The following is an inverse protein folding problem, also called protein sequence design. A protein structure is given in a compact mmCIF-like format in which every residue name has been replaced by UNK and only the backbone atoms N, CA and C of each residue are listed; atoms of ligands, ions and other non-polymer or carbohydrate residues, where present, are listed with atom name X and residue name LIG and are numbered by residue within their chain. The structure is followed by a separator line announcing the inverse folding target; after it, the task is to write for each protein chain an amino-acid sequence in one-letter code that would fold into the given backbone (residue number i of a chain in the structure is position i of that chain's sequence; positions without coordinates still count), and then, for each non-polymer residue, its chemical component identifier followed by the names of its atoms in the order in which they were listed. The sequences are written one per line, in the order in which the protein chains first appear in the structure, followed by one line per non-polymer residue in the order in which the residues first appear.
data_IF_161743973775
#
_entry.id   IF_161743973775
#
_cell.length_a   1.000
_cell.length_b   1.000
_cell.length_c   1.000
_cell.angle_alpha   90.00
_cell.angle_beta   90.00
_cell.angle_gamma   90.00
#
_symmetry.space_group_name_H-M   'P 1'
#
loop_
_entity.id
_entity.type
_entity.pdbx_description
1 polymer ?
#
# COMPACT_ATOMS: atom_id res chain seq x y z
N UNK A 1 13.14 42.62 -2.53
CA UNK A 1 12.33 41.53 -2.60
C UNK A 1 12.16 41.30 -0.49
N UNK A 2 10.66 41.39 -0.06
CA UNK A 2 10.18 41.69 1.21
C UNK A 2 9.71 40.41 1.31
N UNK A 3 10.86 39.44 2.40
CA UNK A 3 9.97 38.34 2.85
C UNK A 3 8.94 38.60 3.41
N UNK A 4 7.59 38.30 2.98
CA UNK A 4 6.77 38.25 4.56
C UNK A 4 6.66 37.23 5.39
N UNK A 5 6.85 37.50 6.46
CA UNK A 5 7.23 36.37 7.20
C UNK A 5 5.38 36.00 7.39
N UNK A 6 5.63 34.65 7.08
CA UNK A 6 4.71 34.12 7.45
C UNK A 6 3.84 33.99 8.95
N UNK A 7 4.86 34.56 9.73
CA UNK A 7 4.44 34.96 10.89
C UNK A 7 2.91 36.01 11.21
N UNK A 8 3.04 36.90 10.02
CA UNK A 8 2.45 38.34 9.83
C UNK A 8 0.99 37.70 9.45
N UNK A 9 1.10 36.59 8.59
CA UNK A 9 -0.74 36.58 8.15
C UNK A 9 -1.72 36.88 8.68
N UNK A 10 -1.53 36.60 9.77
CA UNK A 10 -2.64 36.49 10.94
C UNK A 10 -2.48 37.45 11.53
N UNK A 11 -1.83 38.69 11.22
CA UNK A 11 -1.96 40.06 12.06
C UNK A 11 -3.18 40.71 11.07
N UNK A 12 -4.09 40.97 12.41
CA UNK A 12 -5.59 41.89 12.42
C UNK A 12 -5.27 43.14 10.88
N UNK A 13 -4.18 43.68 11.40
CA UNK A 13 -3.95 45.30 10.42
C UNK A 13 -3.52 44.28 8.65
N UNK A 14 -2.37 43.43 8.90
CA UNK A 14 -2.18 42.63 7.98
C UNK A 14 -3.39 42.35 7.00
N UNK A 15 -4.08 41.50 7.79
CA UNK A 15 -5.56 41.32 6.46
C UNK A 15 -6.13 42.40 6.23
N UNK A 16 -6.30 43.66 6.87
CA UNK A 16 -7.27 44.81 6.54
C UNK A 16 -6.32 45.39 5.44
N UNK A 17 -4.73 45.68 5.37
CA UNK A 17 -4.23 45.73 4.29
C UNK A 17 -4.52 44.95 2.61
N UNK A 18 -4.18 43.51 3.24
CA UNK A 18 -4.41 42.71 2.01
C UNK A 18 -6.16 43.16 1.15
N UNK A 19 -6.44 43.26 2.36
CA UNK A 19 -8.32 43.37 1.57
C UNK A 19 -8.43 44.76 1.09
N UNK A 20 -7.94 45.81 1.30
CA UNK A 20 -7.79 46.83 1.14
C UNK A 20 -7.45 46.55 -0.91
N UNK A 21 -6.05 45.68 -0.79
CA UNK A 21 -5.23 45.68 -1.52
C UNK A 21 -6.06 45.00 -2.71
N UNK A 22 -6.73 44.08 -2.40
CA UNK A 22 -7.79 43.20 -3.11
C UNK A 22 -8.76 44.04 -3.80
N UNK A 23 -9.42 44.93 -2.88
CA UNK A 23 -10.93 45.40 -3.17
C UNK A 23 -10.19 46.37 -4.54
N UNK A 24 -9.22 46.97 -4.40
CA UNK A 24 -8.41 48.03 -5.07
C UNK A 24 -7.92 46.95 -6.67
N UNK A 25 -8.14 46.18 -6.84
CA UNK A 25 -7.44 45.28 -7.51
C UNK A 25 -8.67 44.39 -8.40
N UNK A 26 -10.06 44.45 -7.46
CA UNK A 26 -10.71 43.42 -8.45
C UNK A 26 -11.98 45.10 -8.71
N UNK A 27 -11.49 46.01 -8.13
CA UNK A 27 -12.61 47.55 -9.52
C UNK A 27 -11.53 47.48 -10.71
N UNK A 28 -10.16 47.49 -10.71
CA UNK A 28 -9.65 48.10 -11.19
C UNK A 28 -9.15 46.87 -12.69
N UNK A 29 -8.75 45.74 -12.15
CA UNK A 29 -7.75 45.16 -12.73
C UNK A 29 -6.79 44.85 -13.32
N UNK A 30 -6.08 45.91 -12.25
CA UNK A 30 -4.68 46.42 -12.60
C UNK A 30 -3.86 45.85 -11.10
N UNK A 31 -2.69 45.73 -11.22
CA UNK A 31 -1.76 45.48 -10.12
C UNK A 31 -1.39 46.50 -9.85
N UNK A 32 -1.67 48.07 -10.31
CA UNK A 32 -1.13 49.06 -10.38
C UNK A 32 -1.02 49.81 -9.04
N UNK A 33 0.21 50.15 -7.88
CA UNK A 33 -0.25 50.35 -6.60
C UNK A 33 -0.70 49.65 -6.26
N UNK A 34 -0.48 48.21 -6.15
CA UNK A 34 -0.70 46.57 -4.64
C UNK A 34 0.63 46.43 -4.70
N UNK A 35 0.42 46.67 -3.13
CA UNK A 35 1.99 46.36 -2.05
C UNK A 35 1.88 45.08 -1.46
N UNK A 36 2.46 44.95 -0.96
CA UNK A 36 3.45 43.94 0.27
C UNK A 36 2.12 42.70 0.59
N UNK A 37 1.49 42.30 -0.81
CA UNK A 37 0.76 41.06 -1.52
C UNK A 37 1.77 40.05 -1.62
N UNK A 38 1.32 38.77 -1.40
CA UNK A 38 2.12 38.01 -1.39
C UNK A 38 2.27 37.02 -3.17
N UNK A 39 3.20 37.14 -4.06
CA UNK A 39 2.94 36.34 -5.65
C UNK A 39 2.18 35.72 -5.50
N UNK A 40 1.91 34.47 -5.11
CA UNK A 40 0.97 33.81 -5.26
C UNK A 40 -0.49 33.68 -5.22
N UNK A 41 -1.00 35.04 -4.28
CA UNK A 41 -2.18 35.35 -4.20
C UNK A 41 -2.16 36.31 -5.21
N UNK A 42 -1.09 37.21 -5.68
CA UNK A 42 -1.70 37.94 -6.81
C UNK A 42 -2.07 37.23 -8.27
N UNK A 43 -1.42 35.97 -8.18
CA UNK A 43 -1.41 35.14 -9.32
C UNK A 43 -3.11 34.54 -9.08
N UNK A 44 -3.25 34.03 -7.89
CA UNK A 44 -4.52 33.56 -7.70
C UNK A 44 -5.69 34.63 -8.03
N UNK A 45 -5.55 36.09 -7.48
CA UNK A 45 -6.41 37.16 -7.78
C UNK A 45 -6.82 37.16 -9.51
N UNK A 46 -5.78 37.11 -10.32
CA UNK A 46 -6.09 37.59 -11.80
C UNK A 46 -6.25 36.49 -12.08
N UNK A 47 -6.34 35.07 -12.00
CA UNK A 47 -7.00 33.67 -12.18
C UNK A 47 -8.43 34.53 -12.03
N UNK A 48 -8.98 34.44 -11.34
CA UNK A 48 -10.35 34.87 -10.73
C UNK A 48 -10.55 35.74 -11.67
N UNK A 49 -10.05 36.95 -11.54
CA UNK A 49 -10.66 38.22 -12.14
C UNK A 49 -10.69 37.52 -13.95
N UNK A 50 -9.96 36.90 -14.52
CA UNK A 50 -9.89 36.73 -15.89
C UNK A 50 -10.97 35.82 -16.26
N UNK A 51 -11.25 34.78 -15.46
CA UNK A 51 -12.64 34.30 -15.23
C UNK A 51 -13.87 34.54 -14.60
N UNK A 52 -13.88 36.06 -14.88
CA UNK A 52 -15.05 36.41 -14.83
C UNK A 52 -15.52 36.75 -12.60
N UNK A 53 -14.91 35.95 -12.15
CA UNK A 53 -15.27 36.03 -10.19
C UNK A 53 -14.68 37.61 -9.84
N UNK A 54 -15.20 38.13 -10.13
CA UNK A 54 -14.81 39.63 -9.96
C UNK A 54 -16.23 40.28 -8.69
N UNK A 55 -17.08 39.44 -7.99
CA UNK A 55 -17.67 39.41 -7.24
C UNK A 55 -18.00 37.92 -6.34
N UNK A 56 -18.26 38.12 -5.21
CA UNK A 56 -18.72 37.14 -4.55
C UNK A 56 -19.55 36.37 -5.24
N UNK A 57 -19.30 34.56 -5.77
CA UNK A 57 -20.09 33.78 -6.02
C UNK A 57 -20.53 32.33 -5.53
N UNK A 58 -21.61 32.65 -5.35
CA UNK A 58 -22.57 31.61 -4.83
C UNK A 58 -22.53 30.09 -5.41
N UNK A 59 -21.95 30.13 -6.96
CA UNK A 59 -22.60 29.45 -7.79
C UNK A 59 -20.93 28.34 -8.01
N UNK A 60 -20.53 27.76 -7.15
CA UNK A 60 -18.97 27.23 -7.25
C UNK A 60 -19.33 26.19 -7.95
N UNK A 61 -18.35 25.45 -9.02
CA UNK A 61 -18.82 24.14 -9.96
C UNK A 61 -18.35 23.18 -8.82
N UNK A 62 -19.35 22.26 -8.76
CA UNK A 62 -20.04 20.68 -8.50
C UNK A 62 -19.92 19.65 -9.80
N UNK A 63 -19.48 18.79 -9.09
CA UNK A 63 -19.52 17.32 -10.39
C UNK A 63 -20.37 16.70 -10.30
N UNK A 64 -20.86 16.21 -11.58
CA UNK A 64 -21.93 15.03 -11.27
C UNK A 64 -21.96 14.01 -11.08
N UNK A 65 -20.65 13.43 -11.30
CA UNK A 65 -19.83 12.36 -11.20
C UNK A 65 -19.39 11.39 -10.16
N UNK A 66 -19.47 12.52 -8.99
CA UNK A 66 -19.16 12.12 -7.61
C UNK A 66 -18.40 10.47 -7.31
N UNK A 67 -19.79 10.22 -7.30
CA UNK A 67 -19.70 8.78 -6.90
C UNK A 67 -19.02 7.92 -7.76
N UNK A 68 -18.60 7.85 -9.17
CA UNK A 68 -17.68 7.37 -9.58
C UNK A 68 -16.33 8.07 -9.42
N UNK A 69 -16.27 9.04 -9.06
CA UNK A 69 -14.62 9.72 -8.00
C UNK A 69 -14.33 9.05 -7.06
N UNK A 70 -15.68 9.07 -6.04
CA UNK A 70 -15.55 7.98 -5.29
C UNK A 70 -14.98 6.43 -5.02
N UNK A 71 -15.67 6.03 -5.64
CA UNK A 71 -15.11 4.54 -6.12
C UNK A 71 -14.05 4.30 -6.98
N UNK A 72 -13.57 5.37 -7.39
CA UNK A 72 -12.19 5.37 -8.29
C UNK A 72 -10.88 5.67 -7.48
N UNK A 73 -11.02 6.42 -6.07
CA UNK A 73 -10.42 6.73 -5.26
C UNK A 73 -10.94 6.30 -3.78
N UNK A 74 -11.47 4.80 -3.92
CA UNK A 74 -12.10 3.97 -3.12
C UNK A 74 -10.75 4.02 -1.63
N UNK A 75 -9.67 3.05 -2.54
CA UNK A 75 -8.32 3.05 -1.44
C UNK A 75 -7.78 4.32 -1.04
N UNK A 76 -7.64 5.33 -1.56
CA UNK A 76 -7.36 6.35 -0.79
C UNK A 76 -8.50 6.99 0.25
N UNK A 77 -9.91 7.44 0.31
CA UNK A 77 -10.84 6.88 0.51
C UNK A 77 -10.60 6.32 1.93
N UNK A 78 -10.65 5.09 2.01
CA UNK A 78 -10.47 3.89 2.97
C UNK A 78 -9.62 4.46 4.07
N UNK A 79 -8.12 4.73 3.61
CA UNK A 79 -7.33 5.23 4.31
C UNK A 79 -7.36 6.69 4.90
N UNK A 80 -7.63 7.66 3.98
CA UNK A 80 -7.46 8.92 4.42
C UNK A 80 -8.84 9.08 5.92
N UNK A 81 -10.04 8.66 5.56
CA UNK A 81 -11.06 9.25 6.05
C UNK A 81 -10.93 8.71 7.73
N UNK A 82 -10.30 7.51 8.08
CA UNK A 82 -10.01 7.67 9.64
C UNK A 82 -8.58 8.28 10.09
N UNK A 83 -8.21 8.90 9.08
CA UNK A 83 -6.87 10.23 9.91
C UNK A 83 -7.66 11.21 9.83
N UNK A 84 -8.31 11.57 9.19
CA UNK A 84 -8.99 12.58 9.41
C UNK A 84 -10.43 12.69 10.47
N UNK A 85 -10.86 11.79 10.80
CA UNK A 85 -11.59 11.76 11.67
C UNK A 85 -11.07 11.83 12.84
N UNK A 86 -10.17 10.91 12.84
CA UNK A 86 -8.55 11.17 14.21
C UNK A 86 -8.34 12.29 14.14
N UNK A 87 -7.54 13.20 13.57
CA UNK A 87 -7.47 14.36 13.81
C UNK A 87 -8.31 15.50 13.82
N UNK A 88 -9.50 15.31 13.47
CA UNK A 88 -10.70 16.00 13.77
C UNK A 88 -11.05 15.85 15.32
N UNK A 89 -10.48 14.78 15.84
CA UNK A 89 -11.08 14.66 17.41
C UNK A 89 -9.95 15.93 18.62
N UNK A 90 -8.82 16.23 17.62
CA UNK A 90 -7.85 17.11 18.22
C UNK A 90 -8.23 18.78 17.94
N UNK A 91 -9.18 18.61 17.30
CA UNK A 91 -9.70 20.25 16.76
C UNK A 91 -11.04 21.13 17.46
N UNK A 92 -10.89 22.05 17.85
CA UNK A 92 -12.23 22.51 17.91
C UNK A 92 -13.59 22.47 17.48
N UNK A 93 -14.28 21.97 18.40
CA UNK A 93 -15.62 21.84 17.58
C UNK A 93 -16.24 23.09 16.81
N UNK A 94 -16.62 22.84 15.84
CA UNK A 94 -17.70 24.22 15.48
C UNK A 94 -16.65 25.33 14.43
N UNK A 95 -15.28 24.98 14.82
CA UNK A 95 -14.28 25.85 14.74
C UNK A 95 -13.69 25.51 13.20
N UNK A 96 -13.60 23.90 13.03
CA UNK A 96 -12.36 23.59 11.93
C UNK A 96 -13.28 22.30 10.90
N UNK A 97 -12.43 21.77 10.37
CA UNK A 97 -13.02 20.84 9.32
C UNK A 97 -11.74 20.64 8.59
N UNK A 98 -12.00 19.25 8.01
CA UNK A 98 -10.63 18.78 7.14
C UNK A 98 -11.24 18.30 6.00
N UNK A 99 -10.99 18.37 4.85
CA UNK A 99 -11.32 18.88 3.45
C UNK A 99 -10.20 17.43 3.01
N UNK A 100 -11.01 16.34 1.98
CA UNK A 100 -9.81 15.20 1.03
C UNK A 100 -10.64 15.74 -0.13
N UNK A 101 -9.36 15.85 -1.22
CA UNK A 101 -9.46 16.33 -2.76
C UNK A 101 -9.18 15.11 -3.49
N UNK A 102 -9.80 14.59 -4.39
CA UNK A 102 -9.16 14.01 -5.05
C UNK A 102 -7.60 14.31 -6.17
N UNK A 103 -7.15 13.99 -7.17
CA UNK A 103 -6.12 14.69 -7.91
C UNK A 103 -6.58 16.00 -8.88
N UNK A 104 -7.76 15.55 -9.21
CA UNK A 104 -8.07 16.53 -10.00
C UNK A 104 -8.63 17.81 -9.38
N UNK A 105 -8.60 18.03 -7.62
CA UNK A 105 -8.89 19.03 -7.01
C UNK A 105 -10.78 18.87 -6.46
N UNK A 106 -11.21 17.76 -7.00
CA UNK A 106 -12.86 17.54 -6.49
C UNK A 106 -13.14 17.52 -5.14
N UNK A 107 -13.02 17.70 -4.44
CA UNK A 107 -13.46 17.52 -2.95
C UNK A 107 -14.52 16.03 -3.19
N UNK A 108 -14.06 15.19 -2.10
CA UNK A 108 -14.51 13.96 -1.89
C UNK A 108 -15.00 13.78 -0.57
N UNK A 109 -14.52 14.60 0.24
CA UNK A 109 -15.32 14.29 1.52
C UNK A 109 -14.78 15.26 2.75
N UNK A 110 -15.62 15.75 2.88
CA UNK A 110 -16.00 16.97 4.57
C UNK A 110 -15.85 16.35 5.66
N UNK A 111 -14.98 16.42 6.55
CA UNK A 111 -15.16 15.77 8.26
C UNK A 111 -15.44 17.41 9.16
N UNK A 112 -16.21 17.28 9.69
CA UNK A 112 -16.57 18.28 10.82
C UNK A 112 -17.31 17.87 11.03
N UNK A 113 -18.18 19.45 12.15
CA UNK A 113 -19.46 19.46 12.93
C UNK A 113 -20.40 19.83 12.04
N UNK A 114 -22.15 19.55 12.28
CA UNK A 114 -22.70 19.57 11.46
C UNK A 114 -23.12 20.69 11.50
N UNK A 115 -22.84 21.71 11.99
CA UNK A 115 -23.26 23.26 12.10
C UNK A 115 -22.54 23.97 11.53
N UNK A 116 -20.58 23.24 11.22
CA UNK A 116 -19.78 24.64 10.55
C UNK A 116 -20.22 23.49 8.92
N UNK A 117 -20.03 22.83 8.62
CA UNK A 117 -20.83 21.69 7.60
C UNK A 117 -21.79 22.73 6.83
N UNK A 118 -22.93 22.84 6.98
CA UNK A 118 -24.05 23.66 6.96
C UNK A 118 -23.51 24.85 6.68
N UNK A 119 -22.58 26.21 7.45
CA UNK A 119 -21.89 27.27 6.84
C UNK A 119 -21.33 26.82 5.64
N UNK A 120 -20.61 25.95 5.56
CA UNK A 120 -19.71 25.88 4.22
C UNK A 120 -20.52 25.44 3.09
N UNK A 121 -21.98 24.60 2.98
CA UNK A 121 -22.77 24.51 2.15
C UNK A 121 -23.48 26.02 1.57
N UNK A 122 -23.53 26.56 2.51
CA UNK A 122 -23.92 27.83 2.13
C UNK A 122 -23.28 28.87 1.68
N UNK A 123 -21.64 28.65 1.47
CA UNK A 123 -20.89 29.43 0.66
C UNK A 123 -20.71 28.08 -0.83
N UNK A 124 -21.18 27.05 -1.42
CA UNK A 124 -20.84 26.52 -2.28
C UNK A 124 -19.87 25.54 -2.12
N UNK A 125 -19.44 25.14 -0.24
CA UNK A 125 -18.46 24.57 -0.21
C UNK A 125 -19.13 23.14 0.22
N UNK A 126 -19.65 22.37 -0.88
CA UNK A 126 -19.57 20.49 -0.29
C UNK A 126 -19.51 19.79 -1.17
N UNK A 127 -19.29 18.37 -0.66
CA UNK A 127 -18.86 16.96 -1.28
C UNK A 127 -19.36 17.22 -3.21
N UNK A 128 -18.13 16.85 -3.90
CA UNK A 128 -18.61 17.38 -5.26
C UNK A 128 -18.08 18.69 -5.84
N UNK A 129 -17.70 19.50 -5.17
CA UNK A 129 -17.28 20.58 -5.35
C UNK A 129 -15.60 20.58 -6.06
N UNK A 130 -15.58 21.00 -7.26
CA UNK A 130 -14.26 21.18 -8.10
C UNK A 130 -13.80 22.48 -7.48
N UNK A 131 -12.44 22.34 -7.39
CA UNK A 131 -11.27 23.12 -7.08
C UNK A 131 -10.29 23.45 -7.63
N UNK A 132 -10.18 22.40 -8.37
CA UNK A 132 -8.82 21.98 -9.50
C UNK A 132 -8.63 23.18 -10.59
N UNK A 133 -8.48 22.79 -11.98
CA UNK A 133 -8.35 23.05 -12.71
C UNK A 133 -9.25 24.13 -13.92
N UNK A 134 -10.54 23.09 -13.70
CA UNK A 134 -11.57 24.15 -14.05
C UNK A 134 -12.28 24.77 -13.32
N UNK A 135 -11.68 25.07 -12.08
CA UNK A 135 -12.55 26.16 -11.10
C UNK A 135 -11.32 27.35 -10.94
N UNK A 136 -11.51 28.37 -11.28
CA UNK A 136 -11.13 29.52 -11.72
C UNK A 136 -10.63 30.39 -10.45
N UNK A 137 -11.32 29.76 -8.92
CA UNK A 137 -11.41 30.44 -7.97
C UNK A 137 -9.84 30.45 -6.96
N UNK A 138 -9.16 31.46 -7.07
CA UNK A 138 -7.91 31.71 -6.19
C UNK A 138 -7.64 31.31 -5.09
N UNK A 139 -8.71 30.45 -4.50
CA UNK A 139 -9.10 30.15 -2.82
C UNK A 139 -8.13 28.95 -2.60
N UNK A 140 -7.91 28.12 -1.28
CA UNK A 140 -6.72 27.23 -0.90
C UNK A 140 -6.32 26.22 -2.03
N UNK A 141 -7.62 25.78 -1.87
CA UNK A 141 -7.55 24.05 -2.75
C UNK A 141 -7.06 24.51 -3.89
N UNK A 142 -7.33 25.64 -4.96
CA UNK A 142 -7.08 25.90 -6.57
C UNK A 142 -5.85 26.41 -6.12
N UNK A 143 -4.79 26.74 -5.14
CA UNK A 143 -3.76 27.47 -4.84
C UNK A 143 -2.98 25.98 -4.48
N UNK A 144 -2.98 24.97 -3.56
CA UNK A 144 -2.29 24.21 -3.43
C UNK A 144 -2.56 23.03 -4.65
N UNK A 145 -3.83 22.97 -5.62
CA UNK A 145 -3.56 22.09 -6.95
C UNK A 145 -2.53 22.57 -7.55
N UNK A 146 -2.86 24.14 -7.84
CA UNK A 146 -1.65 25.13 -8.78
C UNK A 146 -0.13 24.65 -8.40
N UNK A 147 -0.04 24.74 -7.50
CA UNK A 147 2.05 24.90 -6.92
C UNK A 147 1.94 23.76 -6.26
N UNK A 148 1.05 22.71 -6.78
CA UNK A 148 1.60 21.07 -5.74
C UNK A 148 2.22 21.40 -4.76
N UNK A 149 2.08 22.19 -4.03
CA UNK A 149 3.38 22.45 -2.93
C UNK A 149 2.17 22.81 -1.50
N UNK A 150 2.75 22.38 -0.50
CA UNK A 150 1.91 23.06 0.51
C UNK A 150 1.91 24.24 1.32
N UNK A 151 0.62 24.92 0.98
CA UNK A 151 0.01 25.94 0.93
C UNK A 151 -0.68 26.55 2.49
N UNK A 152 -0.75 27.51 2.62
CA UNK A 152 -1.51 28.23 4.03
C UNK A 152 -1.82 29.87 2.85
N UNK A 153 -3.35 29.67 3.53
CA UNK A 153 -4.19 30.93 2.84
C UNK A 153 -4.92 31.46 4.00
N UNK A 154 -4.68 32.67 3.98
CA UNK A 154 -5.40 33.42 5.20
C UNK A 154 -6.42 34.72 4.95
N UNK A 155 -7.88 34.17 5.28
CA UNK A 155 -9.10 35.35 5.49
C UNK A 155 -8.54 36.17 3.90
N UNK A 156 -8.58 37.86 4.25
CA UNK A 156 -8.46 38.67 2.76
C UNK A 156 -7.53 37.69 1.69
N UNK A 157 -6.65 37.39 1.71
CA UNK A 157 -5.86 36.69 0.38
C UNK A 157 -6.82 35.51 -0.67
N UNK A 158 -7.85 35.37 -0.03
CA UNK A 158 -8.98 34.75 -0.79
C UNK A 158 -9.45 35.81 -1.70
N UNK A 159 -9.57 35.20 -2.88
CA UNK A 159 -9.87 36.27 -4.44
C UNK A 159 -11.28 36.90 -3.74
N UNK A 160 -12.58 35.62 -3.17
CA UNK A 160 -13.32 36.20 -2.71
C UNK A 160 -13.95 36.65 -1.33
N UNK A 161 -14.51 37.66 -0.96
CA UNK A 161 -14.88 38.08 0.18
C UNK A 161 -15.51 37.02 1.27
N UNK A 162 -16.79 35.96 -0.20
CA UNK A 162 -17.28 35.01 0.76
C UNK A 162 -16.73 33.93 2.23
N UNK A 163 -15.03 33.94 1.84
CA UNK A 163 -14.40 33.21 2.18
C UNK A 163 -13.41 34.10 3.42
N UNK A 164 -13.66 35.63 3.70
CA UNK A 164 -12.90 36.41 4.66
C UNK A 164 -12.71 36.14 5.99
N UNK A 165 -13.48 35.18 6.31
CA UNK A 165 -13.38 34.22 7.72
C UNK A 165 -13.19 33.16 8.05
N UNK A 166 -12.18 32.71 6.96
CA UNK A 166 -11.69 30.91 6.74
C UNK A 166 -10.38 31.83 6.60
N UNK A 167 -9.43 31.08 6.96
CA UNK A 167 -8.11 30.28 6.84
C UNK A 167 -7.97 28.65 6.97
N UNK A 168 -6.60 28.41 6.23
CA UNK A 168 -6.33 27.16 6.17
C UNK A 168 -5.08 26.67 5.60
N UNK A 169 -4.66 25.20 6.05
CA UNK A 169 -3.31 25.06 5.27
C UNK A 169 -3.71 23.79 4.85
N UNK A 170 -3.17 23.63 3.29
CA UNK A 170 -3.36 22.07 2.56
C UNK A 170 -2.06 22.01 2.16
N UNK A 171 -2.15 20.24 1.81
CA UNK A 171 -0.93 19.62 1.25
C UNK A 171 -0.99 18.72 0.71
N UNK A 172 -0.57 18.61 -0.72
CA UNK A 172 -0.45 17.16 -1.49
C UNK A 172 -0.51 15.83 -0.57
N UNK A 173 -0.99 14.88 -0.58
CA UNK A 173 -0.85 13.79 -0.68
C UNK A 173 -0.15 12.99 -1.27
N UNK A 174 0.89 12.11 -1.72
CA UNK A 174 2.01 11.92 -2.60
C UNK A 174 2.53 10.25 -2.29
N UNK A 175 2.43 9.38 -3.34
CA UNK A 175 2.57 8.31 -3.30
C UNK A 175 4.43 8.39 -3.04
N UNK A 176 5.10 7.89 -2.02
CA UNK A 176 6.29 7.88 -2.01
C UNK A 176 7.38 6.95 -2.91
N UNK A 177 6.61 6.18 -3.23
CA UNK A 177 7.54 5.76 -4.57
C UNK A 177 7.40 6.23 -6.09
N UNK A 178 5.94 6.46 -6.40
CA UNK A 178 5.77 7.07 -7.66
C UNK A 178 6.01 8.68 -8.19
N UNK A 179 5.90 9.01 -6.29
CA UNK A 179 6.42 10.68 -6.40
C UNK A 179 4.44 11.29 -6.87
N UNK A 180 3.82 10.82 -7.90
CA UNK A 180 2.64 11.15 -7.99
C UNK A 180 1.93 11.47 -7.21
N UNK A 181 0.68 12.64 -7.18
CA UNK A 181 0.02 13.01 -6.30
C UNK A 181 -1.49 12.45 -6.18
N UNK A 182 -1.87 11.32 -5.03
CA UNK A 182 -2.73 11.14 -5.08
C UNK A 182 -4.32 11.49 -4.75
N UNK A 183 -4.00 12.93 -4.22
CA UNK A 183 -5.19 13.69 -3.44
C UNK A 183 -4.27 15.00 -3.12
N UNK A 184 -5.47 15.45 -2.31
CA UNK A 184 -4.85 16.98 -1.56
C UNK A 184 -5.87 16.57 -0.28
N UNK A 185 -5.16 17.06 1.04
CA UNK A 185 -6.06 16.93 2.33
C UNK A 185 -5.62 18.51 3.05
N UNK A 186 -6.52 18.98 3.51
CA UNK A 186 -6.43 20.50 4.02
C UNK A 186 -7.15 20.44 5.43
N UNK A 187 -6.62 21.55 6.41
CA UNK A 187 -7.32 21.74 7.67
C UNK A 187 -7.60 23.03 7.72
N UNK A 188 -8.74 23.58 7.72
CA UNK A 188 -9.74 24.75 7.57
C UNK A 188 -10.73 25.16 8.75
N UNK A 189 -10.35 26.78 9.04
CA UNK A 189 -10.87 27.38 9.99
C UNK A 189 -11.11 28.65 10.13
N UNK A 190 -12.21 29.09 10.98
CA UNK A 190 -11.86 30.77 11.12
C UNK A 190 -10.71 30.82 11.52
N UNK A 191 -10.57 32.01 10.66
CA UNK A 191 -8.96 33.10 10.66
C UNK A 191 -8.61 33.01 12.14
N UNK A 192 -9.50 33.57 13.28
CA UNK A 192 -9.37 34.08 14.70
C UNK A 192 -9.00 32.99 15.14
N UNK A 193 -8.60 32.01 14.99
CA UNK A 193 -8.44 30.56 15.68
C UNK A 193 -7.55 29.68 14.89
N UNK A 194 -7.00 30.49 13.84
CA UNK A 194 -6.73 29.51 13.09
C UNK A 194 -5.13 30.13 13.72
N UNK A 195 -3.87 29.22 12.82
CA UNK A 195 -2.43 29.75 13.08
C UNK A 195 -1.34 28.85 12.50
N UNK A 196 -0.53 29.45 11.99
CA UNK A 196 0.43 28.50 11.19
C UNK A 196 0.75 26.84 11.31
N UNK A 197 0.43 26.75 12.52
CA UNK A 197 0.09 25.14 12.93
C UNK A 197 -0.50 24.34 12.33
N UNK A 198 -1.81 25.26 11.79
CA UNK A 198 -2.74 24.33 11.12
C UNK A 198 -2.28 23.95 9.74
N UNK A 199 -1.15 24.66 8.90
CA UNK A 199 -0.26 23.80 8.25
C UNK A 199 0.72 23.11 8.38
N UNK A 200 1.49 22.66 9.45
CA UNK A 200 1.81 21.92 9.85
C UNK A 200 1.00 20.92 10.43
N UNK A 201 -0.61 20.75 10.43
CA UNK A 201 -1.18 19.66 10.91
C UNK A 201 -1.62 18.93 9.43
N UNK A 202 -1.67 19.87 8.57
CA UNK A 202 -2.30 19.43 7.34
C UNK A 202 -0.98 18.54 6.68
N UNK A 203 0.00 19.12 6.65
CA UNK A 203 1.50 18.29 6.33
C UNK A 203 1.64 16.99 6.67
N UNK A 204 1.69 17.42 8.48
CA UNK A 204 1.84 15.54 9.16
C UNK A 204 0.42 14.87 8.53
N UNK A 205 -0.41 15.42 8.14
CA UNK A 205 -1.51 14.14 7.89
C UNK A 205 -1.44 13.84 6.78
N UNK A 206 -1.18 14.61 5.43
CA UNK A 206 -0.72 14.25 3.93
C UNK A 206 0.21 12.95 4.65
N UNK A 207 1.64 13.17 5.14
CA UNK A 207 2.79 12.50 4.82
C UNK A 207 2.38 11.15 5.92
N UNK A 208 1.09 11.15 7.04
CA UNK A 208 0.93 9.88 7.15
C UNK A 208 0.04 8.61 6.02
N UNK A 209 -0.74 9.51 6.26
CA UNK A 209 -1.39 8.85 4.30
C UNK A 209 -0.38 8.55 3.58
N UNK A 210 0.54 9.33 3.10
CA UNK A 210 1.28 8.74 1.85
C UNK A 210 1.99 7.89 2.30
N UNK A 211 2.26 7.29 3.50
CA UNK A 211 3.31 6.10 4.28
C UNK A 211 1.94 5.00 4.45
N UNK A 212 1.25 5.53 5.04
CA UNK A 212 0.07 4.10 4.96
C UNK A 212 -0.33 3.54 3.36
N UNK A 213 -0.46 4.48 2.64
CA UNK A 213 -0.87 4.07 1.31
C UNK A 213 0.13 3.33 0.54
N UNK A 214 1.39 3.43 0.92
CA UNK A 214 2.56 2.85 0.28
C UNK A 214 2.49 1.34 0.99
N UNK A 215 2.24 1.47 2.30
CA UNK A 215 2.62 0.31 3.52
C UNK A 215 1.18 -0.52 2.67
N UNK A 216 0.19 -0.40 1.96
CA UNK A 216 -1.34 -1.33 2.19
C UNK A 216 -1.02 -1.48 0.89
N UNK A 217 -0.25 -1.11 -0.52
CA UNK A 217 0.28 -1.17 -1.74
C UNK A 217 1.40 -2.56 -1.71
N UNK A 218 2.50 -2.06 -0.91
CA UNK A 218 3.50 -3.26 -0.89
C UNK A 218 3.06 -4.67 -0.03
N UNK A 219 2.00 -4.33 1.17
CA UNK A 219 1.17 -5.61 1.68
C UNK A 219 0.72 -6.31 0.85
N UNK A 220 -0.20 -5.45 -0.51
CA UNK A 220 -0.97 -6.47 -1.90
C UNK A 220 -0.42 -6.83 -2.50
N UNK A 221 1.00 -6.23 -3.00
CA UNK A 221 1.92 -7.10 -3.57
C UNK A 221 2.48 -8.49 -2.87
N UNK A 222 2.78 -8.59 -1.41
CA UNK A 222 3.44 -9.34 -0.63
C UNK A 222 2.30 -10.47 -0.85
N UNK A 223 1.06 -10.20 -0.59
CA UNK A 223 -0.10 -11.25 -0.61
C UNK A 223 -0.07 -11.85 -1.92
N UNK A 224 0.02 -11.21 -2.84
CA UNK A 224 -0.45 -11.86 -3.99
C UNK A 224 1.09 -12.37 -4.50
N UNK A 225 2.04 -11.79 -4.40
CA UNK A 225 3.57 -13.14 -4.76
C UNK A 225 3.24 -14.54 -3.59
N UNK A 226 2.62 -14.06 -2.68
CA UNK A 226 2.59 -15.58 -1.62
C UNK A 226 1.59 -16.28 -2.20
N UNK A 227 0.48 -16.00 -2.76
CA UNK A 227 -0.46 -16.53 -3.34
C UNK A 227 -0.02 -17.52 -5.03
N UNK A 228 1.19 -16.74 -5.58
CA UNK A 228 1.27 -17.04 -6.87
C UNK A 228 2.11 -18.30 -6.43
N UNK A 229 3.10 -17.88 -5.52
CA UNK A 229 4.14 -18.98 -4.86
C UNK A 229 3.32 -20.19 -4.66
N UNK A 230 1.91 -20.15 -3.47
CA UNK A 230 0.98 -21.19 -2.89
C UNK A 230 0.90 -21.93 -4.81
N UNK A 231 0.70 -21.23 -5.84
CA UNK A 231 -0.10 -22.10 -7.06
C UNK A 231 0.94 -22.83 -7.39
N UNK A 232 2.18 -22.26 -7.65
CA UNK A 232 3.98 -22.60 -7.95
C UNK A 232 3.85 -24.29 -7.18
N UNK A 233 3.75 -24.29 -6.07
CA UNK A 233 4.00 -25.10 -4.92
C UNK A 233 3.18 -26.25 -5.23
N UNK A 234 2.09 -26.04 -5.33
CA UNK A 234 0.72 -27.09 -5.67
C UNK A 234 0.94 -28.04 -7.13
N UNK A 235 1.43 -26.98 -8.00
CA UNK A 235 1.42 -27.57 -9.42
C UNK A 235 2.92 -28.34 -9.51
N UNK A 236 3.97 -28.36 -7.87
CA UNK A 236 4.93 -28.85 -8.24
C UNK A 236 4.28 -30.34 -7.49
N UNK A 237 3.96 -30.45 -6.32
CA UNK A 237 3.08 -31.72 -5.51
C UNK A 237 2.04 -32.24 -6.62
N UNK A 238 1.15 -31.96 -7.22
CA UNK A 238 0.70 -32.75 -8.34
C UNK A 238 1.83 -32.92 -9.40
N UNK A 239 2.66 -32.42 -9.84
CA UNK A 239 3.77 -33.23 -10.82
C UNK A 239 4.26 -34.36 -10.15
N UNK A 240 5.41 -33.96 -9.39
CA UNK A 240 5.46 -34.90 -8.27
C UNK A 240 4.53 -36.19 -7.58
N UNK A 241 3.31 -35.91 -7.72
CA UNK A 241 2.14 -37.39 -7.50
C UNK A 241 2.06 -38.48 -8.37
N UNK A 242 1.95 -37.27 -9.53
CA UNK A 242 1.84 -38.14 -10.78
C UNK A 242 3.05 -38.87 -11.18
N UNK A 243 4.21 -39.05 -10.25
CA UNK A 243 5.41 -40.28 -10.71
C UNK A 243 5.28 -41.11 -10.08
N UNK A 244 5.38 -42.25 -10.83
CA UNK A 244 5.45 -43.61 -10.06
C UNK A 244 6.63 -44.08 -9.16
N UNK A 245 7.61 -43.33 -9.66
CA UNK A 245 8.67 -43.27 -8.93
C UNK A 245 8.98 -42.46 -7.47
N UNK A 246 9.24 -43.11 -6.38
CA UNK A 246 9.41 -42.01 -4.98
C UNK A 246 10.04 -41.22 -5.21
N UNK A 247 10.20 -40.25 -5.13
CA UNK A 247 11.27 -38.89 -5.04
C UNK A 247 11.18 -38.06 -3.31
N UNK A 248 12.43 -37.78 -2.98
CA UNK A 248 12.59 -36.55 -1.70
C UNK A 248 13.59 -35.43 -2.26
N UNK A 249 12.73 -34.74 -2.11
CA UNK A 249 14.27 -33.28 -2.08
C UNK A 249 14.38 -32.82 -0.41
N UNK A 250 15.02 -33.10 -0.06
CA UNK A 250 16.03 -32.53 1.63
C UNK A 250 17.31 -31.43 1.11
N UNK A 251 17.23 -30.88 2.60
CA UNK A 251 18.54 -30.13 2.62
C UNK A 251 19.76 -31.11 3.17
N UNK A 252 20.87 -30.39 3.36
CA UNK A 252 22.26 -31.24 3.45
C UNK A 252 22.17 -32.05 4.77
N UNK A 253 20.85 -31.76 5.87
CA UNK A 253 20.65 -32.37 7.33
C UNK A 253 19.87 -33.66 6.91
N UNK A 254 19.63 -33.78 5.78
CA UNK A 254 18.24 -34.57 5.46
C UNK A 254 17.13 -34.03 6.07
N UNK A 255 16.75 -32.87 6.43
CA UNK A 255 15.61 -32.34 6.37
C UNK A 255 14.53 -32.27 5.09
N UNK A 256 13.60 -33.10 5.29
CA UNK A 256 12.85 -33.13 3.92
C UNK A 256 12.16 -31.34 3.66
N UNK A 257 11.99 -31.46 2.60
CA UNK A 257 11.37 -30.42 2.11
C UNK A 257 10.19 -30.46 0.87
N UNK A 258 10.19 -31.90 -0.12
CA UNK A 258 9.06 -32.43 -0.71
C UNK A 258 9.58 -33.60 -1.01
N UNK A 259 8.16 -34.48 -0.52
CA UNK A 259 8.20 -35.95 -0.66
C UNK A 259 6.78 -36.05 -1.32
N UNK A 260 6.93 -37.06 -2.78
CA UNK A 260 5.86 -37.45 -3.09
C UNK A 260 5.00 -38.57 -2.12
N UNK A 261 3.73 -39.49 -3.00
CA UNK A 261 3.38 -40.88 -2.18
C UNK A 261 4.26 -41.65 -2.53
N UNK A 262 5.18 -41.89 -3.71
CA UNK A 262 6.02 -42.98 -4.02
C UNK A 262 7.04 -43.61 -2.56
N UNK A 263 7.64 -42.38 -2.82
CA UNK A 263 9.11 -42.20 -1.51
C UNK A 263 8.47 -42.50 -0.37
N UNK A 264 7.06 -41.98 0.46
CA UNK A 264 6.23 -41.82 1.47
C UNK A 264 6.32 -43.86 1.64
N UNK A 265 5.26 -44.58 0.41
CA UNK A 265 5.46 -45.74 0.77
C UNK A 265 6.79 -47.06 0.16
N UNK A 266 7.65 -46.49 -0.29
CA UNK A 266 8.64 -47.13 -0.53
C UNK A 266 9.73 -46.79 0.80
N UNK A 267 9.58 -45.86 1.42
CA UNK A 267 10.60 -45.81 3.20
C UNK A 267 9.37 -46.34 3.81
N UNK A 268 8.05 -46.53 3.80
CA UNK A 268 7.27 -46.77 5.17
C UNK A 268 7.18 -46.09 5.99
N UNK A 269 6.85 -44.68 5.74
CA UNK A 269 6.73 -43.81 6.72
C UNK A 269 5.06 -43.76 7.07
N UNK A 270 4.90 -44.45 8.38
CA UNK A 270 3.60 -43.91 8.58
C UNK A 270 2.80 -42.84 9.15
N UNK A 271 3.54 -41.43 8.32
CA UNK A 271 3.16 -40.08 8.82
C UNK A 271 2.53 -39.75 7.74
N UNK A 272 1.13 -39.13 7.75
CA UNK A 272 0.50 -38.36 6.38
C UNK A 272 1.61 -37.49 5.45
N UNK A 273 1.35 -37.58 4.34
CA UNK A 273 2.09 -36.77 3.04
C UNK A 273 2.59 -35.42 3.37
N UNK A 274 1.53 -34.64 4.25
CA UNK A 274 1.58 -33.33 4.08
C UNK A 274 2.30 -32.74 5.56
N UNK A 275 2.54 -34.18 6.64
CA UNK A 275 3.31 -34.12 7.74
C UNK A 275 4.82 -34.51 8.04
N UNK A 276 4.93 -34.50 6.64
CA UNK A 276 6.34 -35.57 6.48
C UNK A 276 7.58 -34.22 6.10
N UNK A 277 7.42 -33.09 5.43
CA UNK A 277 7.76 -32.11 5.02
C UNK A 277 8.47 -31.24 6.49
N UNK A 278 9.65 -30.74 7.02
CA UNK A 278 10.29 -30.22 8.33
C UNK A 278 10.64 -31.54 8.55
N UNK A 279 10.36 -33.02 8.57
CA UNK A 279 11.11 -33.75 9.37
C UNK A 279 12.23 -34.67 8.53
N UNK A 280 13.38 -35.30 9.69
CA UNK A 280 14.14 -35.86 8.95
C UNK A 280 14.37 -36.98 8.54
N UNK A 281 14.69 -37.09 7.25
CA UNK A 281 15.01 -38.77 6.68
C UNK A 281 15.74 -39.76 7.54
N UNK A 282 16.58 -39.67 7.54
CA UNK A 282 17.99 -40.40 7.98
C UNK A 282 17.03 -41.43 8.43
N UNK A 283 16.21 -41.50 9.64
CA UNK A 283 16.38 -42.56 10.23
C UNK A 283 15.27 -43.83 9.55
N UNK A 284 14.83 -43.54 8.18
CA UNK A 284 14.34 -44.38 7.23
C UNK A 284 15.36 -44.90 6.68
N UNK A 285 16.76 -44.65 6.71
CA UNK A 285 17.79 -45.32 6.10
C UNK A 285 18.10 -46.28 6.71
N UNK A 286 19.14 -47.15 6.06
CA UNK A 286 20.05 -47.79 6.84
C UNK A 286 21.14 -47.57 7.59
N UNK A 287 22.08 -48.08 8.51
CA UNK A 287 23.33 -47.59 9.48
C UNK A 287 24.45 -46.86 8.60
N UNK A 288 24.60 -47.83 7.10
CA UNK A 288 25.52 -47.84 6.43
C UNK A 288 25.35 -45.87 5.24
N UNK A 289 24.06 -45.73 5.30
CA UNK A 289 23.83 -44.50 4.41
C UNK A 289 23.47 -43.60 5.50
N UNK A 290 24.11 -42.19 4.96
CA UNK A 290 23.97 -40.55 5.80
C UNK A 290 24.46 -40.03 4.66
N UNK A 291 24.33 -38.77 5.21
CA UNK A 291 23.95 -37.39 4.49
C UNK A 291 25.45 -37.35 4.06
N UNK A 292 26.31 -37.17 4.53
CA UNK A 292 27.89 -37.35 4.11
C UNK A 292 28.00 -38.10 3.65
N UNK A 293 28.07 -39.30 3.21
CA UNK A 293 28.26 -40.09 2.22
C UNK A 293 27.67 -40.09 0.94
N UNK A 294 26.21 -39.54 1.32
CA UNK A 294 25.72 -38.78 -0.38
C UNK A 294 26.01 -37.73 -0.73
N UNK A 295 26.66 -36.81 -0.01
CA UNK A 295 27.09 -35.33 -0.24
C UNK A 295 29.08 -35.84 -1.26
N UNK A 296 29.45 -36.64 -0.47
CA UNK A 296 30.48 -37.23 -0.55
C UNK A 296 30.78 -37.93 -2.64
N UNK A 297 29.84 -39.00 -2.54
CA UNK A 297 29.78 -39.46 -3.68
C UNK A 297 28.78 -38.72 -4.60
N UNK A 298 28.30 -37.21 -4.33
CA UNK A 298 27.65 -36.67 -5.45
C UNK A 298 28.41 -35.51 -5.85
N UNK A 299 29.76 -34.78 -5.36
CA UNK A 299 30.19 -33.72 -5.50
C UNK A 299 30.84 -33.36 -6.95
N UNK A 300 30.55 -33.92 -7.51
CA UNK A 300 30.96 -33.52 -8.78
C UNK A 300 29.19 -33.83 -9.90
N UNK A 301 28.60 -33.55 -9.17
CA UNK A 301 26.97 -33.91 -9.54
C UNK A 301 26.90 -34.91 -10.39
N UNK A 302 27.53 -36.41 -9.95
CA UNK A 302 27.35 -37.64 -10.19
C UNK A 302 26.36 -38.15 -9.46
N UNK A 303 25.75 -39.31 -10.18
CA UNK A 303 24.36 -39.87 -9.13
C UNK A 303 25.32 -40.98 -8.34
N UNK A 304 24.81 -41.35 -7.52
CA UNK A 304 25.19 -42.16 -6.04
C UNK A 304 24.04 -42.95 -6.24
N UNK A 305 24.40 -44.52 -6.75
CA UNK A 305 23.24 -45.43 -6.39
C UNK A 305 23.72 -46.42 -4.78
N UNK A 306 22.64 -46.46 -4.58
CA UNK A 306 22.80 -47.61 -3.40
C UNK A 306 21.65 -48.22 -2.74
N UNK A 307 22.08 -49.63 -2.59
CA UNK A 307 20.93 -50.49 -2.12
C UNK A 307 20.48 -50.37 -0.87
N UNK A 308 19.38 -49.69 -0.02
CA UNK A 308 19.01 -50.24 1.23
C UNK A 308 18.89 -51.76 1.57
N UNK A 309 19.82 -51.79 2.43
CA UNK A 309 19.92 -53.30 3.35
C UNK A 309 18.55 -53.12 4.38
N UNK A 310 17.44 -53.94 4.06
CA UNK A 310 16.67 -53.76 5.04
C UNK A 310 17.12 -54.87 6.59
N UNK A 311 17.06 -53.49 7.46
CA UNK A 311 17.56 -54.40 8.90
C UNK A 311 16.46 -54.61 9.14
N UNK A 312 16.33 -56.17 9.58
CA UNK A 312 14.81 -57.17 9.99
C UNK A 312 13.96 -56.73 10.94
N UNK A 313 12.55 -56.93 9.99
CA UNK A 313 11.15 -56.55 10.77
C UNK A 313 11.57 -57.01 12.16
N UNK A 314 10.98 -56.00 13.05
CA UNK A 314 10.92 -56.53 14.84
C UNK A 314 9.57 -56.98 14.69
N UNK A 315 8.80 -58.38 15.08
CA UNK A 315 8.22 -58.48 15.71
C UNK A 315 6.94 -59.36 14.37
N UNK A 316 7.33 -60.57 14.18
CA UNK A 316 6.05 -61.47 13.92
C UNK A 316 6.45 -62.74 14.21
N UNK A 317 6.46 -62.96 15.94
CA UNK A 317 6.78 -64.47 16.45
C UNK A 317 5.43 -65.28 16.05
N UNK A 318 6.34 -66.71 15.24
CA UNK A 318 5.88 -68.18 15.51
C UNK A 318 4.39 -68.48 15.22
N UNK A 319 4.07 -68.96 14.08
CA UNK A 319 3.48 -70.33 13.77
C UNK A 319 3.04 -70.75 12.06
N UNK A 320 3.97 -71.52 11.34
CA UNK A 320 2.96 -72.15 10.38
C UNK A 320 3.63 -71.72 8.87
N UNK A 321 4.85 -72.16 8.49
CA UNK A 321 4.63 -72.67 6.94
C UNK A 321 4.48 -72.29 5.91
N UNK A 322 4.99 -70.51 5.74
CA UNK A 322 5.15 -70.79 4.22
C UNK A 322 6.08 -69.81 3.45
N UNK A 323 6.68 -70.47 2.36
CA UNK A 323 8.09 -70.31 1.21
C UNK A 323 7.94 -68.89 1.16
N UNK A 324 9.37 -68.65 0.92
CA UNK A 324 10.32 -68.05 -0.08
C UNK A 324 9.48 -66.23 -0.37
N UNK A 325 10.53 -65.30 -0.43
CA UNK A 325 10.47 -64.33 -1.50
C UNK A 325 9.41 -63.15 -1.26
N UNK A 326 9.93 -62.06 -0.38
CA UNK A 326 9.98 -60.91 -0.46
C UNK A 326 10.97 -59.53 0.24
N UNK A 327 12.44 -60.08 -0.30
CA UNK A 327 13.40 -59.08 0.30
C UNK A 327 12.85 -57.86 -1.13
N UNK A 328 11.91 -57.04 -0.35
CA UNK A 328 12.20 -55.21 -0.90
C UNK A 328 13.28 -54.76 -0.63
N UNK A 329 14.24 -54.66 -1.55
CA UNK A 329 15.40 -54.04 -2.03
C UNK A 329 14.91 -52.82 -2.49
N UNK A 330 15.36 -51.63 -1.47
CA UNK A 330 14.79 -49.93 -2.24
C UNK A 330 15.89 -49.46 -2.34
N UNK A 331 16.16 -49.16 -3.77
CA UNK A 331 17.25 -48.60 -4.31
C UNK A 331 17.03 -46.80 -4.07
N UNK A 332 18.08 -45.88 -3.62
CA UNK A 332 17.82 -44.96 -3.71
C UNK A 332 19.04 -44.26 -4.85
N UNK A 333 18.72 -43.36 -5.22
CA UNK A 333 19.89 -42.86 -6.39
C UNK A 333 19.88 -40.69 -5.83
N UNK A 334 20.84 -40.49 -5.51
CA UNK A 334 20.87 -39.21 -5.12
C UNK A 334 21.83 -38.02 -5.97
N UNK A 335 21.99 -37.12 -6.68
CA UNK A 335 22.39 -35.92 -7.40
C UNK A 335 22.71 -34.60 -6.95
N UNK A 336 23.92 -33.97 -6.84
CA UNK A 336 23.71 -32.72 -6.05
C UNK A 336 23.13 -31.90 -7.10
N UNK A 337 22.33 -31.10 -6.54
CA UNK A 337 21.05 -30.21 -7.03
C UNK A 337 20.64 -30.77 -8.67
N UNK A 338 19.28 -30.54 -8.37
CA UNK A 338 18.06 -31.42 -9.36
C UNK A 338 18.05 -32.67 -9.35
N UNK A 339 17.08 -33.62 -8.65
CA UNK A 339 16.38 -34.27 -8.47
C UNK A 339 16.82 -35.91 -8.27
N UNK A 340 15.89 -36.77 -8.29
CA UNK A 340 15.68 -38.71 -8.49
C UNK A 340 16.48 -39.35 -7.30
N UNK A 341 15.36 -39.77 -6.54
CA UNK A 341 15.69 -40.88 -5.83
C UNK A 341 14.87 -42.05 -7.52
N UNK A 342 15.09 -43.15 -7.74
CA UNK A 342 14.56 -43.54 -8.85
C UNK A 342 14.86 -45.26 -8.33
N UNK A 343 13.96 -46.24 -8.65
CA UNK A 343 14.48 -47.79 -8.20
C UNK A 343 14.82 -48.18 -9.61
N UNK A 344 16.20 -48.96 -9.13
CA UNK A 344 16.65 -49.54 -10.19
C UNK A 344 15.91 -50.51 -10.60
N UNK A 345 14.84 -51.05 -11.86
CA UNK A 345 14.61 -52.13 -11.94
C UNK A 345 16.00 -53.28 -12.11
N UNK A 346 15.30 -54.09 -11.06
CA UNK A 346 16.36 -55.47 -11.44
C UNK A 346 16.47 -56.21 -12.71
N UNK A 347 17.43 -56.19 -13.36
CA UNK A 347 16.92 -56.78 -14.30
C UNK A 347 17.44 -58.46 -13.83
N UNK A 348 17.01 -59.25 -14.61
CA UNK A 348 16.89 -60.87 -14.22
C UNK A 348 18.48 -61.19 -14.41
N UNK A 349 18.95 -61.81 -14.02
CA UNK A 349 20.15 -62.43 -14.15
C UNK A 349 20.28 -63.39 -15.01
N UNK A 350 20.87 -63.56 -16.13
CA UNK A 350 21.31 -64.42 -17.13
C UNK A 350 21.68 -66.12 -16.17
N UNK A 351 20.86 -66.93 -16.25
CA UNK A 351 20.81 -68.41 -15.36
C UNK A 351 22.50 -68.42 -16.03
#
# INVERSE_FOLDING_TARGET
MIKLDIKNLFNPQHILHVGNMRAKFFASGSFDGITDVREEILHGWKVSYDRGYRTPDFKKPVVTDLYLRTQKEEELLAIAVPYMERLYTFLQNDTFWITLLDRDGVILKLVGSDTMLKELAATGLIEGSNRGSDAPYGGLFHLVFTYKKPFILVSTEHASSIDDNLAGGACPIVDPETKEILGFIAVSGHWWYSHLHTLGLAVIAAEAISKQYALEKATKRLYAMSQSLKKVNSRLYTTLDSIKTGIIYCNEEGTVKVINEGAVKLLGIKKDLKDVPGTNVCPYFDSKLSMDKIAANTKNGETYCYELVSSGCPDLSTNGTTCCTAISAASISAKKSRNILLPCRSRPKPI
#
